data_IF_814163769676
#
_entry.id   IF_814163769676
#
_cell.length_a   1.000
_cell.length_b   1.000
_cell.length_c   1.000
_cell.angle_alpha   90.00
_cell.angle_beta   90.00
_cell.angle_gamma   90.00
#
_symmetry.space_group_name_H-M   'P 1'
#
loop_
_entity.id
_entity.type
_entity.pdbx_description
1 polymer ?
#
# COMPACT_ATOMS: atom_id res chain seq x y z
N UNK A 1 -0.08 25.18 -5.52
CA UNK A 1 -1.66 24.35 -5.21
C UNK A 1 -1.59 24.12 -3.99
N UNK A 2 -2.70 23.81 -2.85
CA UNK A 2 -2.63 23.42 -1.53
C UNK A 2 -2.76 21.81 -2.04
N UNK A 3 -1.74 20.99 -1.00
CA UNK A 3 -2.00 19.61 -1.50
C UNK A 3 -3.39 18.55 -1.32
N UNK A 4 -4.09 19.49 -0.74
CA UNK A 4 -5.86 18.81 -0.94
C UNK A 4 -6.36 18.61 -2.38
N UNK A 5 -5.88 19.83 -3.01
CA UNK A 5 -6.41 20.14 -4.52
C UNK A 5 -5.46 19.04 -5.42
N UNK A 6 -4.15 18.64 -5.29
CA UNK A 6 -3.37 17.67 -5.78
C UNK A 6 -3.71 16.57 -5.99
N UNK A 7 -4.06 15.88 -4.45
CA UNK A 7 -5.22 14.76 -3.96
C UNK A 7 -6.05 14.30 -4.78
N UNK A 8 -7.04 15.40 -5.05
CA UNK A 8 -8.24 15.44 -5.58
C UNK A 8 -8.27 15.54 -7.10
N UNK A 9 -7.56 16.27 -7.73
CA UNK A 9 -7.13 15.93 -9.25
C UNK A 9 -6.10 14.60 -9.28
N UNK A 10 -5.78 13.70 -8.58
CA UNK A 10 -5.42 13.10 -9.11
C UNK A 10 -6.19 11.79 -9.36
N UNK A 11 -7.30 11.51 -8.30
CA UNK A 11 -8.51 10.43 -8.00
C UNK A 11 -8.99 10.94 -9.42
N UNK A 12 -9.65 12.44 -9.51
CA UNK A 12 -10.56 12.75 -10.79
C UNK A 12 -9.62 11.72 -12.19
N UNK A 13 -8.53 11.88 -12.31
CA UNK A 13 -7.74 11.47 -13.31
C UNK A 13 -8.01 10.75 -13.55
N UNK A 14 -7.95 9.21 -12.59
CA UNK A 14 -7.87 8.00 -12.30
C UNK A 14 -9.22 7.58 -12.69
N UNK A 15 -10.29 8.38 -12.23
CA UNK A 15 -11.83 7.86 -11.94
C UNK A 15 -12.53 7.87 -13.21
N UNK A 16 -11.99 8.96 -14.43
CA UNK A 16 -12.10 9.01 -15.51
C UNK A 16 -11.93 7.22 -16.54
N UNK A 17 -11.21 6.88 -16.10
CA UNK A 17 -10.88 5.77 -16.92
C UNK A 17 -11.53 3.78 -16.50
N UNK A 18 -12.01 3.69 -16.79
CA UNK A 18 -12.92 2.42 -16.44
C UNK A 18 -12.97 1.11 -17.08
N UNK A 19 -12.97 0.55 -16.18
CA UNK A 19 -12.16 -1.11 -17.40
C UNK A 19 -13.07 -2.22 -16.47
N UNK A 20 -12.61 -3.59 -16.93
CA UNK A 20 -13.97 -4.62 -16.79
C UNK A 20 -13.74 -5.09 -15.08
N UNK A 21 -14.48 -5.74 -14.49
CA UNK A 21 -13.87 -5.47 -13.01
C UNK A 21 -13.82 -6.90 -12.63
N UNK A 22 -13.73 -7.94 -13.45
CA UNK A 22 -12.88 -9.16 -13.29
C UNK A 22 -11.26 -9.28 -13.86
N UNK A 23 -11.16 -8.10 -14.60
CA UNK A 23 -9.34 -7.77 -14.88
C UNK A 23 -8.72 -7.00 -13.76
N UNK A 24 -9.92 -6.24 -13.08
CA UNK A 24 -9.21 -5.45 -11.77
C UNK A 24 -8.95 -6.15 -10.85
N UNK A 25 -9.66 -7.56 -10.32
CA UNK A 25 -9.59 -8.08 -9.30
C UNK A 25 -8.02 -8.88 -9.77
N UNK A 26 -7.74 -9.03 -10.81
CA UNK A 26 -6.57 -9.91 -11.42
C UNK A 26 -4.94 -8.85 -10.95
N UNK A 27 -5.68 -7.58 -11.52
CA UNK A 27 -4.29 -6.89 -11.56
C UNK A 27 -4.11 -6.59 -10.05
N UNK A 28 -4.58 -6.25 -9.53
CA UNK A 28 -4.49 -5.88 -7.83
C UNK A 28 -3.62 -6.39 -7.36
N UNK A 29 -3.33 -8.04 -7.21
CA UNK A 29 -2.47 -8.57 -6.20
C UNK A 29 -1.05 -8.49 -6.76
N UNK A 30 -0.77 -8.60 -8.31
CA UNK A 30 0.17 -8.44 -9.72
C UNK A 30 0.79 -7.60 -9.09
N UNK A 31 0.04 -6.04 -8.88
CA UNK A 31 0.97 -4.38 -8.35
C UNK A 31 1.15 -4.47 -7.20
N UNK A 32 0.36 -4.86 -6.05
CA UNK A 32 0.72 -5.27 -4.91
C UNK A 32 2.15 -5.96 -4.59
N UNK A 33 1.77 -7.02 -5.39
CA UNK A 33 3.49 -7.85 -5.36
C UNK A 33 4.39 -7.30 -5.58
N UNK A 34 4.42 -6.13 -7.23
CA UNK A 34 5.70 -5.70 -7.70
C UNK A 34 5.76 -4.32 -6.65
N UNK A 35 4.95 -3.58 -6.17
CA UNK A 35 5.19 -2.16 -5.33
C UNK A 35 5.67 -2.82 -3.48
N UNK A 36 5.08 -3.48 -3.37
CA UNK A 36 4.91 -3.46 -1.44
C UNK A 36 6.01 -4.76 -1.27
N UNK A 37 5.79 -6.22 -2.40
CA UNK A 37 6.54 -7.28 -1.82
C UNK A 37 8.36 -7.24 -1.73
N UNK A 38 8.93 -7.77 -0.05
CA UNK A 38 10.50 -7.45 -0.14
C UNK A 38 10.90 -8.60 -0.45
N UNK A 39 11.49 -8.92 -1.81
CA UNK A 39 12.81 -9.98 -1.64
C UNK A 39 14.11 -9.48 -1.26
N UNK A 40 14.87 -9.98 -0.55
CA UNK A 40 15.99 -10.11 -0.31
C UNK A 40 17.30 -8.72 -0.03
N UNK A 41 16.45 -8.14 0.72
CA UNK A 41 17.43 -7.74 1.74
C UNK A 41 17.41 -7.75 3.45
N UNK A 42 16.68 -8.38 3.82
CA UNK A 42 16.46 -8.36 5.43
C UNK A 42 16.71 -9.92 5.36
N UNK A 43 17.41 -10.49 6.86
CA UNK A 43 18.09 -11.85 7.52
C UNK A 43 16.60 -12.40 7.07
N UNK A 44 17.23 -13.75 7.15
CA UNK A 44 15.67 -14.71 6.38
C UNK A 44 15.13 -15.11 8.25
N UNK A 45 15.25 -14.55 8.90
CA UNK A 45 14.02 -14.27 10.35
C UNK A 45 13.53 -12.84 10.17
N UNK A 46 12.91 -12.87 8.87
CA UNK A 46 12.57 -11.17 8.31
C UNK A 46 11.97 -11.25 6.77
N UNK A 47 11.95 -12.74 6.38
CA UNK A 47 10.98 -12.69 5.31
C UNK A 47 9.99 -12.74 5.38
N UNK A 48 9.23 -11.74 5.44
CA UNK A 48 7.95 -11.49 5.28
C UNK A 48 7.10 -12.01 3.87
N UNK A 49 6.43 -13.39 3.75
CA UNK A 49 5.56 -13.56 3.14
C UNK A 49 4.13 -13.36 3.43
N UNK A 50 4.22 -12.05 3.24
CA UNK A 50 2.80 -11.27 2.35
C UNK A 50 1.46 -11.98 2.60
N UNK A 51 1.04 -12.52 3.09
CA UNK A 51 -0.30 -13.06 2.49
C UNK A 51 -0.75 -11.69 2.15
N UNK A 52 -0.49 -11.32 0.52
CA UNK A 52 -1.61 -11.11 -0.31
C UNK A 52 -2.95 -12.17 -0.29
N UNK A 53 -4.03 -11.46 -0.62
CA UNK A 53 -4.86 -12.03 -1.37
C UNK A 53 -4.48 -13.24 -2.13
N UNK A 54 -4.13 -14.75 -1.71
CA UNK A 54 -3.61 -15.69 -1.86
C UNK A 54 -4.21 -15.77 -3.89
N UNK A 55 -2.98 -15.18 -4.65
CA UNK A 55 -3.28 -15.56 -6.02
C UNK A 55 -3.59 -16.87 -6.21
N UNK A 56 -5.08 -16.69 -7.07
CA UNK A 56 -5.58 -18.37 -6.64
C UNK A 56 -5.04 -19.29 -7.85
N UNK A 57 -3.20 -19.13 -7.54
CA UNK A 57 -2.30 -19.95 -8.70
C UNK A 57 -2.66 -19.20 -10.16
N UNK A 58 -3.45 -18.12 -10.81
CA UNK A 58 -4.13 -18.12 -12.07
C UNK A 58 -3.48 -16.37 -12.32
N UNK A 59 -2.58 -15.85 -11.71
CA UNK A 59 -1.75 -14.52 -12.07
C UNK A 59 -0.99 -14.88 -13.40
N UNK A 60 -1.60 -14.75 -14.38
CA UNK A 60 -0.82 -14.57 -15.90
C UNK A 60 1.08 -14.34 -15.79
N UNK A 61 1.03 -13.38 -14.84
CA UNK A 61 2.69 -13.35 -15.13
C UNK A 61 3.49 -14.01 -14.04
N UNK A 62 4.22 -14.97 -14.29
CA UNK A 62 5.65 -15.46 -14.03
C UNK A 62 6.00 -14.89 -12.79
N UNK A 63 6.57 -15.55 -11.55
CA UNK A 63 7.10 -15.36 -10.38
C UNK A 63 8.65 -14.13 -10.86
N UNK A 64 9.60 -14.93 -11.76
CA UNK A 64 10.27 -14.27 -12.68
C UNK A 64 10.40 -12.60 -13.51
N UNK A 65 8.84 -12.52 -13.66
CA UNK A 65 8.99 -12.05 -14.47
C UNK A 65 8.02 -10.18 -13.98
N UNK A 66 7.58 -10.87 -12.64
CA UNK A 66 7.18 -10.17 -11.37
C UNK A 66 8.59 -9.23 -10.88
N UNK A 67 9.48 -10.50 -10.39
CA UNK A 67 10.53 -9.78 -9.99
C UNK A 67 11.53 -9.16 -10.86
N UNK A 68 11.62 -9.24 -12.01
CA UNK A 68 12.00 -7.93 -13.03
C UNK A 68 11.11 -6.63 -12.81
N UNK A 69 10.70 -6.63 -12.95
CA UNK A 69 9.34 -5.45 -13.07
C UNK A 69 9.97 -4.82 -11.57
N UNK A 70 9.80 -5.47 -10.61
CA UNK A 70 9.99 -4.81 -9.21
C UNK A 70 11.39 -4.41 -8.87
N UNK A 71 12.57 -4.77 -9.69
CA UNK A 71 13.69 -4.69 -9.82
C UNK A 71 13.79 -3.37 -10.44
N UNK A 72 13.48 -3.20 -11.57
CA UNK A 72 13.63 -2.28 -11.97
C UNK A 72 12.64 -0.92 -11.21
N UNK A 73 11.72 -1.39 -11.01
CA UNK A 73 10.52 -0.17 -10.19
C UNK A 73 11.55 0.20 -8.78
N UNK A 74 12.26 -0.63 -7.93
CA UNK A 74 13.45 0.28 -7.15
C UNK A 74 14.18 0.76 -7.68
N UNK A 75 14.88 0.75 -8.81
CA UNK A 75 15.93 1.72 -9.41
C UNK A 75 15.86 2.58 -9.78
N UNK A 76 14.48 2.75 -10.07
CA UNK A 76 13.56 4.26 -10.90
C UNK A 76 12.81 5.17 -9.67
N UNK A 77 12.72 4.47 -8.91
CA UNK A 77 11.41 4.41 -7.68
C UNK A 77 11.73 6.09 -7.04
N UNK A 78 13.34 7.11 -6.48
CA UNK A 78 13.51 8.06 -6.47
C UNK A 78 13.09 8.78 -7.47
N UNK A 79 13.47 8.67 -8.55
CA UNK A 79 12.90 9.65 -9.93
C UNK A 79 11.74 9.32 -10.02
N UNK A 80 10.75 8.69 -10.12
CA UNK A 80 9.66 8.57 -10.09
C UNK A 80 8.59 9.27 -8.94
N UNK A 81 9.57 8.86 -7.91
CA UNK A 81 8.35 9.30 -6.25
C UNK A 81 9.34 11.01 -6.00
N UNK A 82 10.03 11.69 -6.71
CA UNK A 82 11.19 13.05 -6.37
C UNK A 82 10.26 13.75 -5.21
N UNK A 83 10.62 14.58 -4.11
CA UNK A 83 10.01 15.02 -3.22
C UNK A 83 9.12 16.16 -4.01
N UNK A 84 9.23 16.72 -4.89
CA UNK A 84 8.79 17.98 -5.36
C UNK A 84 7.84 17.46 -6.72
N UNK A 85 7.37 16.24 -6.63
CA UNK A 85 6.59 15.34 -7.66
C UNK A 85 5.13 15.88 -7.33
N UNK A 86 4.29 16.82 -8.18
CA UNK A 86 2.80 16.62 -8.34
C UNK A 86 2.35 15.59 -8.75
N UNK A 87 0.91 15.60 -8.72
CA UNK A 87 -0.13 14.23 -9.01
C UNK A 87 0.24 14.62 -10.82
N UNK A 88 0.50 15.31 -11.76
CA UNK A 88 0.79 15.24 -12.91
C UNK A 88 2.32 14.99 -13.07
N UNK A 89 2.94 15.12 -12.69
CA UNK A 89 4.39 14.61 -12.82
C UNK A 89 4.76 13.35 -12.27
N UNK A 90 3.86 12.69 -11.06
CA UNK A 90 3.63 11.38 -10.66
C UNK A 90 3.45 10.67 -11.71
N UNK A 91 2.07 11.15 -12.69
CA UNK A 91 1.66 10.68 -14.18
C UNK A 91 2.23 10.17 -14.87
N UNK A 92 2.98 11.43 -15.76
CA UNK A 92 3.72 11.43 -16.39
C UNK A 92 5.33 10.48 -16.50
N UNK A 93 5.58 10.56 -15.21
CA UNK A 93 6.98 9.94 -14.51
C UNK A 93 6.65 8.35 -14.53
N UNK A 94 5.14 8.13 -14.00
CA UNK A 94 4.92 6.71 -13.93
C UNK A 94 4.86 6.19 -15.18
N UNK A 95 3.85 7.51 -16.17
CA UNK A 95 3.42 6.19 -17.34
C UNK A 95 4.56 6.38 -18.10
N UNK A 96 5.90 7.35 -18.28
CA UNK A 96 6.67 7.14 -18.72
C UNK A 96 7.40 5.89 -18.47
N UNK A 97 7.65 5.36 -16.96
CA UNK A 97 8.08 3.98 -16.50
C UNK A 97 8.13 3.29 -17.11
N UNK A 98 6.22 2.59 -17.13
CA UNK A 98 5.59 1.95 -17.72
C UNK A 98 5.55 1.57 -18.68
N UNK A 99 5.87 2.56 -19.50
CA UNK A 99 6.03 2.76 -21.50
C UNK A 99 7.69 2.45 -21.84
N UNK A 100 8.48 2.45 -20.60
CA UNK A 100 9.67 2.06 -21.12
C UNK A 100 10.06 1.23 -21.40
N UNK A 101 11.19 0.70 -22.63
CA UNK A 101 11.27 -0.51 -23.42
C UNK A 101 11.62 -1.84 -22.30
N UNK A 102 12.24 -1.60 -21.02
CA UNK A 102 12.24 -2.57 -20.23
C UNK A 102 11.04 -2.88 -19.72
N UNK A 103 10.13 -2.17 -19.54
CA UNK A 103 8.67 -3.00 -19.24
C UNK A 103 8.03 -3.41 -20.21
N UNK A 104 7.78 -2.55 -21.23
CA UNK A 104 7.23 -3.26 -22.50
C UNK A 104 7.71 -4.51 -22.99
N UNK A 105 8.75 -5.05 -22.54
CA UNK A 105 9.45 -6.14 -22.70
C UNK A 105 8.65 -7.30 -21.81
N UNK A 106 8.68 -6.42 -20.60
CA UNK A 106 7.51 -8.14 -19.89
C UNK A 106 6.05 -7.94 -19.96
N UNK A 107 5.63 -7.16 -20.56
CA UNK A 107 4.63 -6.68 -20.78
C UNK A 107 3.71 -7.15 -22.05
N UNK A 108 5.05 -6.72 -23.14
CA UNK A 108 4.06 -7.67 -25.04
C UNK A 108 4.33 -9.23 -24.71
N UNK A 109 5.20 -10.26 -23.76
CA UNK A 109 5.05 -11.45 -24.24
C UNK A 109 4.10 -11.40 -22.55
N UNK A 110 3.43 -11.00 -21.93
CA UNK A 110 2.18 -11.28 -21.26
C UNK A 110 0.95 -11.54 -20.99
N UNK A 111 0.79 -10.27 -21.01
CA UNK A 111 -0.68 -9.44 -21.35
C UNK A 111 -1.56 -8.81 -22.10
N UNK A 112 -2.93 -9.22 -22.11
CA UNK A 112 -3.69 -8.71 -23.27
C UNK A 112 -4.04 -7.18 -22.91
N UNK A 113 -4.48 -6.34 -23.94
CA UNK A 113 -4.31 -4.98 -23.77
C UNK A 113 -5.31 -4.26 -22.93
N UNK A 114 -6.59 -5.53 -22.52
CA UNK A 114 -7.70 -4.99 -21.32
C UNK A 114 -6.35 -5.14 -19.94
N UNK A 115 -6.50 -6.28 -19.71
CA UNK A 115 -5.21 -6.82 -18.31
C UNK A 115 -4.21 -5.37 -18.33
N UNK A 116 -3.54 -4.73 -19.56
CA UNK A 116 -2.58 -3.87 -19.09
C UNK A 116 -3.23 -2.39 -18.99
N UNK A 117 -4.56 -2.46 -19.33
CA UNK A 117 -5.00 -1.27 -19.07
C UNK A 117 -5.29 -1.23 -17.43
N UNK A 118 -6.25 -2.31 -16.85
CA UNK A 118 -6.34 -2.40 -15.54
C UNK A 118 -5.09 -2.32 -14.66
N UNK A 119 -3.97 -3.15 -14.96
CA UNK A 119 -2.95 -2.98 -14.27
C UNK A 119 -2.54 -1.40 -14.15
N UNK A 120 -2.03 -1.08 -15.45
CA UNK A 120 -2.00 0.45 -14.90
C UNK A 120 -2.83 1.40 -14.07
N UNK A 121 -4.14 1.21 -14.46
CA UNK A 121 -4.88 1.92 -13.55
C UNK A 121 -4.48 1.58 -11.87
N UNK A 122 -4.42 0.01 -11.45
CA UNK A 122 -3.94 -0.14 -10.17
C UNK A 122 -2.60 0.37 -10.03
N UNK A 123 -2.00 0.37 -10.57
CA UNK A 123 0.02 1.10 -10.73
C UNK A 123 0.17 1.93 -9.95
N UNK A 124 -0.86 2.98 -10.80
CA UNK A 124 -1.52 4.33 -10.53
C UNK A 124 -1.78 4.27 -8.79
N UNK A 125 -3.46 3.61 -8.74
CA UNK A 125 -3.76 3.76 -7.39
C UNK A 125 -2.85 4.07 -6.40
N UNK A 126 -2.00 2.81 -6.09
CA UNK A 126 -1.17 1.90 -5.17
C UNK A 126 0.04 3.21 -5.39
N UNK A 127 0.20 3.33 -6.28
CA UNK A 127 1.98 4.42 -6.29
C UNK A 127 1.74 5.86 -5.73
N UNK A 128 -0.06 6.12 -5.54
CA UNK A 128 0.00 7.44 -4.75
C UNK A 128 -0.11 7.41 -3.20
N UNK A 129 0.34 5.73 -2.86
CA UNK A 129 0.75 5.65 -1.45
C UNK A 129 1.87 4.98 -0.83
N UNK A 130 2.81 5.45 -2.33
CA UNK A 130 4.52 6.25 -2.24
C UNK A 130 4.33 7.44 -2.41
N UNK A 131 3.75 8.51 -2.75
CA UNK A 131 4.20 9.91 -3.55
C UNK A 131 4.14 10.59 -1.65
N UNK A 132 5.06 11.63 -1.90
CA UNK A 132 5.39 12.13 -0.97
C UNK A 132 4.22 13.35 0.00
N UNK A 133 3.37 13.45 -0.97
CA UNK A 133 2.47 14.20 -0.25
C UNK A 133 1.15 12.71 0.02
N UNK A 134 1.11 11.96 0.57
CA UNK A 134 0.34 10.92 1.23
C UNK A 134 -0.04 11.26 2.40
N UNK A 135 -1.58 11.41 2.61
CA UNK A 135 -2.14 11.06 4.34
C UNK A 135 -1.56 9.30 4.57
N UNK A 136 -1.69 8.62 3.85
CA UNK A 136 -1.22 7.42 4.07
C UNK A 136 -0.33 6.62 3.69
N UNK A 137 -0.45 5.55 4.27
CA UNK A 137 0.78 4.51 4.31
C UNK A 137 0.37 3.30 4.02
N UNK A 138 0.72 1.93 3.25
CA UNK A 138 0.76 0.78 3.42
C UNK A 138 1.77 0.44 4.45
N UNK A 139 1.66 -0.90 5.61
CA UNK A 139 2.25 -1.28 6.61
C UNK A 139 2.45 -2.67 6.35
N UNK A 140 3.36 -3.64 6.65
CA UNK A 140 3.27 -5.21 7.07
C UNK A 140 3.05 -5.05 8.71
N UNK A 141 1.71 -5.70 8.70
CA UNK A 141 1.53 -5.83 10.40
C UNK A 141 0.99 -7.16 10.40
N UNK A 142 1.49 -7.68 11.41
CA UNK A 142 0.64 -9.14 12.15
C UNK A 142 -0.76 -8.96 12.82
N UNK A 143 -1.52 -9.66 11.99
CA UNK A 143 -2.46 -10.01 12.82
C UNK A 143 -3.16 -11.11 13.12
N UNK A 144 -3.70 -12.12 13.94
CA UNK A 144 -3.98 -13.08 13.87
C UNK A 144 -3.29 -14.44 13.45
N UNK A 145 -1.95 -14.00 14.06
CA UNK A 145 -0.88 -15.09 13.11
C UNK A 145 -0.70 -15.36 11.78
N UNK A 146 -1.15 -14.28 10.95
CA UNK A 146 -0.39 -14.25 9.55
C UNK A 146 0.42 -12.83 9.28
N UNK A 147 0.74 -12.41 8.46
CA UNK A 147 1.40 -11.21 7.98
C UNK A 147 0.56 -10.59 6.92
N UNK A 148 -0.48 -9.10 7.08
CA UNK A 148 -1.20 -8.86 6.16
C UNK A 148 -0.60 -6.94 6.16
N UNK A 149 -0.92 -6.74 5.06
CA UNK A 149 -0.95 -5.22 4.83
C UNK A 149 -2.14 -4.26 6.07
N UNK A 150 -1.26 -3.46 6.35
CA UNK A 150 -2.66 -2.35 7.43
C UNK A 150 -2.37 -1.12 6.39
N UNK A 151 -3.26 0.13 6.12
CA UNK A 151 -3.17 1.40 5.91
C UNK A 151 -2.87 2.49 7.25
N UNK A 152 -1.83 3.05 7.41
CA UNK A 152 -1.84 4.25 8.97
C UNK A 152 -1.60 5.13 8.37
N UNK A 153 -2.05 6.25 9.04
CA UNK A 153 -2.33 7.95 8.92
C UNK A 153 -0.60 7.76 8.99
N UNK A 154 -0.07 8.80 8.24
CA UNK A 154 1.01 9.72 8.12
C UNK A 154 1.15 10.74 9.20
N UNK A 155 -0.19 11.36 9.17
CA UNK A 155 -0.13 12.18 9.60
C UNK A 155 -1.81 12.90 10.40
N UNK A 156 -2.25 13.43 11.12
CA UNK A 156 -3.46 13.78 11.51
C UNK A 156 -4.38 13.77 10.24
N UNK A 157 -5.53 13.41 10.57
CA UNK A 157 -6.03 13.60 9.06
C UNK A 157 -7.81 14.14 10.34
N UNK A 158 -8.69 15.37 9.35
CA UNK A 158 -9.48 15.53 10.06
C UNK A 158 -10.72 15.21 9.57
N UNK A 159 -11.87 15.20 10.69
CA UNK A 159 -13.00 14.63 10.02
C UNK A 159 -13.74 15.11 8.62
N UNK A 160 -14.37 14.21 8.13
CA UNK A 160 -15.10 14.30 6.76
C UNK A 160 -14.04 15.27 5.86
N UNK A 161 -13.13 14.28 6.02
CA UNK A 161 -12.12 14.18 4.69
C UNK A 161 -11.91 13.16 4.12
N UNK A 162 -12.20 13.36 2.71
CA UNK A 162 -11.75 12.50 1.32
C UNK A 162 -9.73 12.24 0.98
N UNK A 163 -10.02 11.12 1.22
CA UNK A 163 -8.70 10.12 0.94
C UNK A 163 -8.40 9.88 -0.41
N UNK A 164 -7.89 10.70 -1.20
CA UNK A 164 -8.25 10.61 -2.74
C UNK A 164 -6.78 9.77 -2.77
N UNK A 165 -6.12 9.36 -2.05
CA UNK A 165 -4.76 8.75 -1.77
C UNK A 165 -5.03 7.40 -1.97
N UNK A 166 -6.26 7.03 -1.47
CA UNK A 166 -6.89 5.43 -1.27
C UNK A 166 -7.78 5.32 -2.43
N UNK A 167 -7.54 4.95 -3.25
CA UNK A 167 -8.96 4.72 -4.33
C UNK A 167 -8.63 3.26 -4.64
N UNK A 168 -9.96 3.00 -4.50
CA UNK A 168 -10.13 1.45 -5.03
C UNK A 168 -11.31 1.12 -5.96
N UNK A 169 -11.75 0.10 -6.39
CA UNK A 169 -12.42 0.16 -7.41
C UNK A 169 -13.81 -1.14 -6.57
N UNK A 170 -15.26 -0.85 -6.92
CA UNK A 170 -16.10 -1.75 -6.87
C UNK A 170 -16.48 -2.65 -8.25
N UNK A 171 -17.04 -3.57 -8.04
CA UNK A 171 -17.20 -4.44 -8.97
C UNK A 171 -18.60 -4.36 -9.54
N UNK A 172 -18.95 -3.75 -10.63
CA UNK A 172 -20.16 -3.36 -11.21
C UNK A 172 -20.76 -4.86 -11.46
N UNK A 173 -20.24 -5.92 -11.90
CA UNK A 173 -20.96 -7.02 -12.80
C UNK A 173 -21.23 -7.85 -11.51
N UNK A 174 -22.51 -8.26 -11.62
CA UNK A 174 -23.28 -9.36 -10.65
C UNK A 174 -22.25 -11.01 -10.67
N UNK A 175 -22.07 -10.89 -12.35
CA UNK A 175 -21.28 -12.81 -12.84
C UNK A 175 -20.12 -12.15 -12.78
N UNK A 176 -19.29 -11.79 -11.58
CA UNK A 176 -17.76 -11.41 -12.07
C UNK A 176 -17.55 -12.40 -10.33
N UNK A 177 -18.01 -13.63 -10.22
CA UNK A 177 -18.01 -14.88 -9.78
C UNK A 177 -16.33 -15.30 -9.71
N UNK A 178 -15.26 -14.60 -10.16
CA UNK A 178 -14.22 -14.89 -10.23
C UNK A 178 -13.54 -14.92 -8.66
N UNK A 179 -13.03 -16.31 -8.82
CA UNK A 179 -12.62 -16.95 -7.21
C UNK A 179 -11.56 -15.97 -6.68
N UNK A 180 -12.32 -15.15 -6.03
CA UNK A 180 -11.37 -14.33 -4.85
C UNK A 180 -11.64 -14.64 -3.60
N UNK A 181 -10.59 -13.92 -2.77
CA UNK A 181 -10.99 -14.19 -1.39
C UNK A 181 -12.60 -13.90 -0.63
N UNK A 182 -13.27 -14.29 0.02
CA UNK A 182 -14.01 -13.53 0.57
C UNK A 182 -13.81 -12.32 1.33
N UNK A 183 -12.61 -11.82 1.66
CA UNK A 183 -11.99 -10.88 2.28
C UNK A 183 -12.38 -9.47 2.13
N UNK A 184 -12.62 -9.33 0.59
CA UNK A 184 -13.34 -8.12 0.11
C UNK A 184 -14.48 -7.96 -0.87
N UNK A 185 -15.60 -8.71 -0.36
CA UNK A 185 -16.39 -9.32 -0.82
C UNK A 185 -17.55 -8.16 0.29
N UNK A 186 -18.26 -7.45 -0.25
CA UNK A 186 -19.12 -6.51 0.35
C UNK A 186 -21.23 -7.05 -0.69
N UNK A 187 -21.67 -6.67 0.32
CA UNK A 187 -23.37 -6.71 0.07
C UNK A 187 -23.88 -5.38 -0.41
N UNK A 188 -24.45 -5.03 -1.36
CA UNK A 188 -24.99 -4.32 -1.50
C UNK A 188 -26.79 -4.20 -0.70
N UNK A 189 -27.60 -3.31 -0.71
CA UNK A 189 -29.17 -3.00 -0.44
C UNK A 189 -29.95 -4.27 -0.94
N UNK A 190 -29.68 -4.88 -2.25
CA UNK A 190 -30.26 -6.04 -2.67
C UNK A 190 -29.53 -7.15 -2.74
N UNK A 191 -28.78 -7.62 -1.63
CA UNK A 191 -27.86 -8.21 -1.66
C UNK A 191 -27.57 -9.25 -2.56
N UNK A 192 -26.38 -8.10 -3.54
CA UNK A 192 -25.45 -8.55 -4.63
C UNK A 192 -24.44 -8.26 -4.58
N UNK A 193 -23.34 -9.29 -4.58
CA UNK A 193 -22.52 -9.21 -4.45
C UNK A 193 -20.84 -7.94 -5.04
N UNK A 194 -20.53 -7.55 -4.09
CA UNK A 194 -19.71 -6.64 -4.78
C UNK A 194 -18.64 -6.84 -4.46
N UNK A 195 -17.27 -6.61 -5.43
CA UNK A 195 -15.83 -7.04 -5.14
C UNK A 195 -15.11 -5.43 -4.63
N UNK A 196 -14.82 -5.56 -3.40
CA UNK A 196 -13.43 -3.88 -3.36
C UNK A 196 -12.21 -4.81 -3.55
N UNK A 197 -11.76 -3.82 -4.48
CA UNK A 197 -10.38 -3.59 -4.82
C UNK A 197 -9.54 -2.49 -4.74
N UNK A 198 -8.21 -2.91 -4.38
CA UNK A 198 -7.25 -1.49 -4.35
C UNK A 198 -6.59 -1.34 -3.23
N UNK A 199 -5.81 -0.17 -2.95
CA UNK A 199 -5.36 0.01 -1.40
C UNK A 199 -6.60 0.52 -0.89
N UNK A 200 -7.50 -0.40 -0.02
CA UNK A 200 -8.61 -0.21 0.86
C UNK A 200 -8.82 -1.47 1.49
N UNK A 201 -8.01 -1.42 2.76
CA UNK A 201 -7.59 -2.37 3.49
C UNK A 201 -8.55 -2.67 4.82
N UNK A 202 -8.95 -3.91 5.00
CA UNK A 202 -9.87 -4.20 6.50
C UNK A 202 -9.88 -3.54 7.45
N UNK A 203 -10.40 -3.80 8.32
CA UNK A 203 -11.18 -3.32 9.48
C UNK A 203 -12.63 -2.87 9.73
N UNK A 204 -12.92 -3.23 11.04
CA UNK A 204 -14.34 -2.61 11.52
C UNK A 204 -14.19 -1.78 12.04
N UNK A 205 -14.54 -0.44 11.83
CA UNK A 205 -14.74 0.76 12.53
C UNK A 205 -15.65 1.90 11.99
N UNK A 206 -16.36 1.96 12.52
CA UNK A 206 -17.28 3.32 11.87
C UNK A 206 -16.25 4.82 11.57
N UNK A 207 -15.53 4.55 11.32
CA UNK A 207 -14.61 5.76 11.44
C UNK A 207 -14.36 6.52 9.88
N UNK A 208 -14.67 5.74 9.00
CA UNK A 208 -14.81 5.98 7.28
C UNK A 208 -15.91 5.15 6.94
N UNK A 209 -16.44 5.93 5.43
CA UNK A 209 -17.11 5.58 4.83
C UNK A 209 -16.70 5.70 3.71
N UNK A 210 -17.21 4.82 2.46
CA UNK A 210 -16.79 4.89 0.81
C UNK A 210 -17.44 5.80 0.18
N UNK A 211 -16.79 6.87 -0.82
CA UNK A 211 -17.71 7.64 -1.88
C UNK A 211 -17.13 7.09 -2.90
N UNK A 212 -18.57 7.50 -4.05
CA UNK A 212 -18.03 6.87 -5.05
C UNK A 212 -17.56 8.51 -5.93
N UNK A 213 -16.70 8.21 -6.48
CA UNK A 213 -15.65 9.24 -7.34
C UNK A 213 -16.11 9.55 -9.06
N UNK A 214 -16.56 8.34 -8.92
CA UNK A 214 -17.32 9.24 -10.65
C UNK A 214 -19.06 8.40 -10.91
N UNK A 215 -19.62 8.85 -12.06
CA UNK A 215 -20.48 8.72 -12.24
C UNK A 215 -21.22 6.96 -12.89
N UNK A 216 -20.36 6.10 -13.36
CA UNK A 216 -20.51 5.24 -12.90
C UNK A 216 -20.03 3.98 -11.88
N UNK A 217 -20.26 4.34 -10.47
CA UNK A 217 -19.82 3.80 -9.73
C UNK A 217 -18.80 2.87 -9.62
N UNK A 218 -17.89 3.29 -10.27
CA UNK A 218 -16.81 1.74 -10.75
C UNK A 218 -15.56 2.29 -9.33
N UNK A 219 -15.15 3.56 -9.03
CA UNK A 219 -14.13 3.95 -8.56
C UNK A 219 -14.34 4.71 -7.06
N UNK A 220 -13.80 4.58 -6.38
CA UNK A 220 -14.26 4.45 -4.96
C UNK A 220 -13.12 5.42 -4.41
N UNK A 221 -12.96 5.95 -3.18
CA UNK A 221 -12.26 6.72 -1.76
C UNK A 221 -13.16 6.34 -0.39
N UNK A 222 -12.08 7.08 -0.03
CA UNK A 222 -12.66 7.16 1.54
C UNK A 222 -12.54 8.46 1.63
N UNK A 223 -13.86 8.30 2.99
CA UNK A 223 -14.43 9.49 3.33
C UNK A 223 -14.24 9.50 5.06
N UNK A 224 -13.32 10.43 5.80
CA UNK A 224 -13.77 9.94 7.01
C UNK A 224 -14.77 10.77 7.90
N UNK A 225 -15.42 10.14 8.44
CA UNK A 225 -16.35 9.87 9.55
C UNK A 225 -16.12 10.83 10.85
N UNK A 226 -14.75 10.81 11.62
CA UNK A 226 -14.22 11.31 12.47
C UNK A 226 -13.07 11.46 12.47
N UNK A 227 -11.98 12.19 13.33
CA UNK A 227 -9.98 12.77 12.86
C UNK A 227 -9.90 10.98 13.35
N UNK A 228 -9.01 11.04 12.57
CA UNK A 228 -7.44 10.23 12.53
C UNK A 228 -6.29 10.61 12.81
N UNK A 229 -5.47 10.11 14.11
CA UNK A 229 -4.32 11.13 14.20
C UNK A 229 -3.23 9.96 13.77
N UNK A 230 -2.19 10.89 13.54
CA UNK A 230 -0.95 10.28 13.31
C UNK A 230 -0.42 8.75 13.41
N UNK A 231 -0.38 8.17 12.62
CA UNK A 231 0.10 6.92 13.21
C UNK A 231 -0.88 5.40 13.72
N UNK A 232 -2.17 5.87 13.48
CA UNK A 232 -3.02 5.27 14.15
C UNK A 232 -3.26 4.41 12.08
N UNK A 233 -4.39 3.28 12.47
CA UNK A 233 -4.37 2.41 11.62
C UNK A 233 -6.06 3.59 10.66
N UNK A 234 -5.95 3.12 9.70
CA UNK A 234 -6.98 3.21 8.70
C UNK A 234 -7.92 2.52 8.42
N UNK A 235 -8.98 2.45 8.86
CA UNK A 235 -10.00 0.99 9.07
C UNK A 235 -11.47 1.43 8.51
N UNK A 236 -12.13 0.26 7.68
CA UNK A 236 -13.24 0.78 7.35
C UNK A 236 -14.54 -0.35 7.23
N UNK A 237 -15.67 -0.07 7.83
CA UNK A 237 -16.44 -0.42 8.15
C UNK A 237 -17.19 -1.47 6.87
N UNK A 238 -17.48 -2.85 6.98
CA UNK A 238 -17.75 -3.93 6.03
C UNK A 238 -19.37 -4.04 5.90
N UNK A 239 -20.20 -3.28 7.10
CA UNK A 239 -21.03 -4.17 7.58
C UNK A 239 -21.44 -4.96 8.72
N UNK A 240 -22.70 -4.40 9.13
CA UNK A 240 -22.83 -5.68 10.27
C UNK A 240 -22.78 -7.13 9.80
N UNK A 241 -22.68 -8.19 10.61
CA UNK A 241 -22.72 -9.48 10.61
C UNK A 241 -21.55 -10.06 9.43
N UNK A 242 -20.42 -9.29 8.82
CA UNK A 242 -19.37 -9.47 7.58
C UNK A 242 -18.40 -10.52 8.26
N UNK A 243 -18.21 -10.49 9.69
CA UNK A 243 -17.83 -11.52 10.63
C UNK A 243 -18.14 -12.82 10.94
N UNK A 244 -19.35 -12.72 11.03
CA UNK A 244 -20.20 -13.40 11.83
C UNK A 244 -20.27 -15.27 11.26
N UNK A 245 -19.70 -15.31 10.46
CA UNK A 245 -19.25 -16.72 9.79
C UNK A 245 -18.04 -17.30 10.10
N UNK A 246 -16.98 -16.43 10.32
CA UNK A 246 -15.70 -16.69 10.55
C UNK A 246 -15.30 -16.87 12.31
N UNK A 247 -15.21 -18.19 12.04
CA UNK A 247 -14.37 -18.97 13.10
C UNK A 247 -13.75 -18.11 14.22
N UNK A 248 -14.21 -17.45 15.06
CA UNK A 248 -14.10 -16.79 15.92
C UNK A 248 -14.43 -15.29 15.66
N UNK A 249 -15.37 -14.82 15.19
CA UNK A 249 -16.00 -13.09 15.08
C UNK A 249 -14.86 -12.40 14.46
N UNK A 250 -15.16 -11.18 14.17
CA UNK A 250 -14.50 -9.66 14.04
C UNK A 250 -13.03 -9.74 14.99
N UNK A 251 -12.12 -9.95 14.25
CA UNK A 251 -10.97 -9.81 15.04
C UNK A 251 -10.54 -7.91 15.45
N UNK A 252 -11.21 -7.35 15.17
CA UNK A 252 -10.71 -5.66 15.63
C UNK A 252 -10.64 -5.43 16.67
N UNK A 253 -9.82 -4.32 17.14
CA UNK A 253 -9.43 -4.27 18.21
C UNK A 253 -10.61 -3.27 19.32
N UNK A 254 -11.46 -3.20 18.24
CA UNK A 254 -12.87 -2.77 19.10
C UNK A 254 -14.17 -4.21 19.97
N UNK A 255 -13.57 -5.29 19.16
CA UNK A 255 -14.19 -6.72 19.06
C UNK A 255 -13.10 -7.24 19.95
N UNK A 256 -12.28 -7.50 19.67
CA UNK A 256 -11.36 -8.42 20.55
C UNK A 256 -9.90 -7.39 20.97
N UNK A 257 -10.03 -7.18 22.31
CA UNK A 257 -9.18 -5.77 23.07
C UNK A 257 -8.13 -6.60 23.10
N UNK A 258 -7.83 -7.66 23.14
CA UNK A 258 -6.39 -8.55 23.15
C UNK A 258 -5.67 -8.52 22.15
N UNK A 259 -4.85 -7.57 22.00
CA UNK A 259 -3.38 -7.85 21.63
C UNK A 259 -2.72 -6.30 22.48
N UNK A 260 -1.33 -5.85 23.24
CA UNK A 260 -0.92 -5.23 24.19
C UNK A 260 -1.33 -3.59 23.46
N UNK A 261 -1.77 -2.97 23.64
CA UNK A 261 -1.40 -1.46 23.42
C UNK A 261 -0.37 -1.80 23.20
N UNK A 262 0.17 -0.83 21.30
CA UNK A 262 1.66 -0.85 21.02
C UNK A 262 1.20 0.42 21.89
N UNK A 263 2.45 0.59 22.84
CA UNK A 263 2.29 1.55 23.52
C UNK A 263 2.69 2.70 22.35
N UNK A 264 1.95 3.88 22.61
CA UNK A 264 2.49 4.65 22.31
C UNK A 264 3.29 5.29 23.30
N UNK A 265 4.82 5.00 22.61
CA UNK A 265 6.06 4.48 23.31
C UNK A 265 6.34 6.52 22.53
N UNK A 266 6.89 6.99 23.41
CA UNK A 266 7.11 8.29 23.22
C UNK A 266 8.21 8.45 21.64
N UNK A 267 7.38 9.40 20.94
CA UNK A 267 7.56 9.64 19.77
C UNK A 267 8.63 8.98 19.10
N UNK A 268 8.48 7.68 18.19
CA UNK A 268 9.46 7.16 17.41
C UNK A 268 10.67 7.97 16.63
N UNK A 269 10.58 9.43 16.32
CA UNK A 269 11.61 10.25 16.36
C UNK A 269 12.67 11.08 16.94
N UNK A 270 12.31 10.67 18.65
CA UNK A 270 12.96 10.81 19.44
C UNK A 270 13.91 10.05 19.57
N UNK A 271 13.50 8.42 19.32
CA UNK A 271 14.26 7.32 19.58
C UNK A 271 15.19 7.14 18.18
N UNK A 272 14.89 7.59 17.48
CA UNK A 272 15.86 7.35 16.34
C UNK A 272 17.29 8.58 16.11
N UNK A 273 17.10 9.68 16.28
CA UNK A 273 17.61 10.76 16.69
C UNK A 273 18.55 10.25 17.95
N UNK A 274 18.40 9.47 19.06
CA UNK A 274 18.64 8.94 20.23
C UNK A 274 19.64 7.77 19.54
N UNK A 275 19.04 7.29 18.87
CA UNK A 275 20.12 6.12 17.99
C UNK A 275 20.82 6.21 17.44
N UNK A 276 20.72 7.00 16.30
CA UNK A 276 21.39 7.77 15.75
C UNK A 276 22.88 8.55 16.10
N UNK A 277 22.39 9.08 17.40
CA UNK A 277 23.15 9.52 17.95
C UNK A 277 24.63 9.09 18.96
N UNK A 278 24.06 7.70 19.45
CA UNK A 278 24.68 6.63 20.31
C UNK A 278 25.68 5.91 19.15
N UNK A 279 24.74 5.94 17.59
CA UNK A 279 25.62 5.10 16.58
C UNK A 279 26.68 6.50 16.05
N UNK A 280 26.54 7.69 16.13
CA UNK A 280 28.32 8.41 15.73
C UNK A 280 28.98 8.51 16.64
N UNK A 281 28.59 8.54 18.09
CA UNK A 281 29.74 8.45 19.47
C UNK A 281 30.26 6.62 19.31
N UNK A 282 29.97 5.81 19.13
CA UNK A 282 30.65 4.37 18.87
C UNK A 282 31.93 4.94 18.00
N UNK A 283 31.22 5.34 16.55
CA UNK A 283 32.15 5.25 15.41
C UNK A 283 33.16 6.04 15.68
N UNK A 284 32.64 7.47 16.52
CA UNK A 284 34.00 8.53 16.69
C UNK A 284 34.95 7.83 17.77
N UNK A 285 34.70 7.31 18.52
CA UNK A 285 35.16 6.36 19.90
C UNK A 285 36.11 5.03 19.29
N UNK A 286 35.51 4.47 18.10
CA UNK A 286 36.28 3.48 16.91
C UNK A 286 37.60 3.78 16.63
N UNK A 287 36.94 5.14 15.77
CA UNK A 287 38.06 5.54 15.16
C UNK A 287 38.93 6.33 15.67
N UNK A 288 38.95 6.77 16.96
CA UNK A 288 39.96 7.25 17.71
C UNK A 288 40.75 6.35 18.23
N UNK A 289 40.52 5.49 18.77
CA UNK A 289 41.01 3.89 19.36
C UNK A 289 41.88 3.03 18.19
N UNK A 290 41.41 3.13 16.66
CA UNK A 290 42.30 2.81 15.96
C UNK A 290 43.22 3.14 15.46
N UNK A 291 42.89 5.35 15.55
CA UNK A 291 44.16 5.94 15.46
C UNK A 291 44.85 6.06 16.54
N UNK A 292 44.99 6.01 17.73
CA UNK A 292 45.49 5.54 18.70
C UNK A 292 46.70 4.16 18.41
N UNK A 293 46.40 3.11 18.36
CA UNK A 293 46.88 1.74 18.52
C UNK A 293 47.53 2.24 17.04
N UNK A 294 46.95 3.03 15.93
CA UNK A 294 48.54 2.90 14.49
C UNK A 294 49.53 4.15 15.11
N UNK A 295 48.97 5.03 15.45
CA UNK A 295 49.72 5.68 16.31
C UNK A 295 51.42 4.99 17.22
N UNK A 296 50.52 4.25 17.89
CA UNK A 296 51.36 3.31 19.00
C UNK A 296 52.18 2.62 18.37
N UNK A 297 51.86 1.98 17.11
CA UNK A 297 52.85 1.02 16.22
C UNK A 297 53.41 1.46 15.34
N UNK A 298 53.30 2.88 15.12
CA UNK A 298 54.62 3.45 14.52
C UNK A 298 55.37 4.39 14.93
N UNK A 299 55.31 4.48 16.62
CA UNK A 299 56.38 4.71 17.40
C UNK A 299 57.34 3.23 17.95
N UNK A 300 57.02 2.59 17.88
CA UNK A 300 57.88 1.39 18.16
C UNK A 300 58.28 0.39 16.47
N UNK A 301 58.57 1.22 15.33
CA UNK A 301 59.04 1.03 14.21
C UNK A 301 60.05 2.22 14.22
#
# INVERSE_FOLDING_TARGET
>A
MRPGELRKQWATMLAENTFNSKVAISCDDTVVHVLFSQINQRPPHRQHCVSTLRSTGNTPISESLLKGFRDEFEAKKTDILAENSSPETLKERTTMFLESESIRKWTELALDEEYWHGFNWYFMAYIALLAPWKRARIRVCPLAGRIQFSIFATQRIEARTRLYELLGTLSIDPEDQVAHTDLSTMLDANETRKILSGPLFRKYDELIQYEFLDNNQFAITLCTTSAIEAGEEISVDYGPGYFDDEEGGCACVACKPTAPKLASGPSRIKNEAMSRERKRIKNKERKARQRAQYKAKKQEL
#
